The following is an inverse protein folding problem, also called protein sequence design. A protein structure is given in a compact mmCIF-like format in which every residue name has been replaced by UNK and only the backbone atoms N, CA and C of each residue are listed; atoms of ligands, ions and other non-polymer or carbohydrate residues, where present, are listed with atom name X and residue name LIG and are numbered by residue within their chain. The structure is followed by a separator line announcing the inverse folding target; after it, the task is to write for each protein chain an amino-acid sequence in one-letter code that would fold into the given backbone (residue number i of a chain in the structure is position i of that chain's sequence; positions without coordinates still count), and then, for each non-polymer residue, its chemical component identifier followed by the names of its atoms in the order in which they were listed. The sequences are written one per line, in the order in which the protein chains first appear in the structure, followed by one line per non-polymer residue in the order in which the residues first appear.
data_IF_882560294193
#
_entry.id   IF_882560294193
#
_cell.length_a   1.000
_cell.length_b   1.000
_cell.length_c   1.000
_cell.angle_alpha   90.00
_cell.angle_beta   90.00
_cell.angle_gamma   90.00
#
_symmetry.space_group_name_H-M   'P 1'
#
loop_
_entity.id
_entity.type
_entity.pdbx_description
1 polymer ?
#
# COMPACT_ATOMS: atom_id res chain seq x y z
N UNK A 1 26.42 1.61 7.97
CA UNK A 1 26.42 1.20 6.66
C UNK A 1 24.93 0.95 6.31
N UNK A 2 24.28 2.05 5.40
CA UNK A 2 22.77 1.81 5.10
C UNK A 2 22.80 1.89 3.84
N UNK A 3 22.25 1.01 3.22
CA UNK A 3 21.85 1.33 1.41
C UNK A 3 20.93 1.93 1.35
N UNK A 4 20.59 3.24 1.13
CA UNK A 4 19.11 3.69 0.60
C UNK A 4 19.80 3.56 -1.18
N UNK A 5 19.07 2.74 -1.21
CA UNK A 5 19.44 2.37 -3.21
C UNK A 5 18.42 1.86 -3.91
N UNK A 6 17.22 1.65 -2.92
CA UNK A 6 16.02 1.27 -3.88
C UNK A 6 15.13 2.40 -4.17
N UNK A 7 15.75 3.59 -3.99
CA UNK A 7 14.91 4.59 -4.49
C UNK A 7 14.91 5.33 -5.86
N UNK A 8 15.88 3.85 -6.73
CA UNK A 8 16.09 4.37 -8.33
C UNK A 8 16.36 3.34 -8.85
N UNK A 9 16.23 2.01 -8.10
CA UNK A 9 16.53 1.00 -9.10
C UNK A 9 14.91 0.05 -9.74
N UNK A 10 15.46 -0.30 -10.99
CA UNK A 10 14.72 -0.84 -12.06
C UNK A 10 13.75 -2.06 -10.96
N UNK A 11 14.35 -2.64 -10.56
CA UNK A 11 13.97 -4.08 -9.68
C UNK A 11 13.13 -3.59 -8.86
N UNK A 12 13.33 -2.38 -7.84
CA UNK A 12 12.19 -1.63 -7.08
C UNK A 12 11.09 -1.37 -7.95
N UNK A 13 11.32 -0.45 -8.71
CA UNK A 13 9.57 -0.49 -9.66
C UNK A 13 9.35 -1.38 -10.20
N UNK A 14 9.89 -2.58 -10.65
CA UNK A 14 9.18 -3.99 -10.25
C UNK A 14 8.60 -4.66 -9.75
N UNK A 15 8.89 -4.68 -8.52
CA UNK A 15 8.47 -5.43 -7.29
C UNK A 15 7.35 -4.19 -7.33
N UNK A 16 7.28 -2.93 -7.02
CA UNK A 16 6.80 -1.89 -6.32
C UNK A 16 5.03 -2.36 -7.80
N UNK A 17 6.09 -2.17 -8.99
CA UNK A 17 4.49 -2.66 -9.91
C UNK A 17 3.66 -3.46 -9.63
N UNK A 18 4.05 -4.94 -9.35
CA UNK A 18 3.94 -5.76 -8.60
C UNK A 18 2.56 -5.92 -7.60
N UNK A 19 2.80 -4.97 -6.82
CA UNK A 19 2.49 -5.12 -5.43
C UNK A 19 1.16 -3.99 -6.27
N UNK A 20 1.55 -3.35 -6.80
CA UNK A 20 0.70 -2.05 -7.03
C UNK A 20 -0.62 -2.39 -7.84
N UNK A 21 0.04 -3.55 -8.95
CA UNK A 21 -1.71 -4.43 -9.60
C UNK A 21 -2.48 -5.38 -8.96
N UNK A 22 -2.05 -5.82 -7.61
CA UNK A 22 -2.84 -6.48 -6.83
C UNK A 22 -3.77 -5.21 -5.95
N UNK A 23 -3.57 -3.93 -5.42
CA UNK A 23 -3.98 -3.21 -5.28
C UNK A 23 -5.41 -2.60 -6.38
N UNK A 24 -5.52 -3.03 -7.20
CA UNK A 24 -6.44 -2.39 -8.25
C UNK A 24 -7.69 -3.20 -7.95
N UNK A 25 -9.27 -2.77 -8.46
CA UNK A 25 -10.36 -3.70 -8.11
C UNK A 25 -11.10 -3.07 -6.53
N UNK A 26 -11.69 -4.43 -5.87
CA UNK A 26 -12.48 -4.11 -5.21
C UNK A 26 -11.93 -5.15 -4.07
N UNK A 27 -11.65 -4.30 -3.00
CA UNK A 27 -10.86 -4.99 -1.89
C UNK A 27 -11.27 -4.68 -0.51
N UNK A 28 -11.12 -5.69 0.34
CA UNK A 28 -11.18 -5.36 1.89
C UNK A 28 -10.08 -4.12 2.04
N UNK A 29 -9.73 -3.46 2.48
CA UNK A 29 -8.58 -2.52 2.94
C UNK A 29 -8.33 -1.92 4.17
N UNK A 30 -9.10 -3.03 4.97
CA UNK A 30 -9.01 -3.11 6.58
C UNK A 30 -7.70 -2.75 6.74
N UNK A 31 -6.86 -3.72 6.30
CA UNK A 31 -5.32 -4.20 6.81
C UNK A 31 -4.32 -2.83 5.93
N UNK A 32 -5.35 -2.02 4.96
CA UNK A 32 -4.39 -1.07 4.45
C UNK A 32 -4.83 0.42 4.67
N UNK A 33 -5.37 0.63 5.96
CA UNK A 33 -6.45 1.62 6.97
C UNK A 33 -5.96 1.79 8.39
N UNK A 34 -6.13 2.85 8.65
CA UNK A 34 -5.75 3.62 10.51
C UNK A 34 -7.53 3.18 10.45
N UNK A 35 -7.83 1.98 12.26
CA UNK A 35 -8.70 1.86 12.73
C UNK A 35 -9.27 3.08 12.67
N UNK A 36 -10.57 3.54 12.66
CA UNK A 36 -11.07 5.09 13.06
C UNK A 36 -11.20 4.77 14.70
N UNK A 37 -10.79 6.14 15.14
CA UNK A 37 -10.57 6.13 16.54
C UNK A 37 -11.46 6.59 17.42
N UNK A 38 -12.83 6.61 16.73
CA UNK A 38 -14.22 7.34 16.98
C UNK A 38 -15.07 5.97 17.36
N UNK A 39 -14.39 5.09 17.23
CA UNK A 39 -15.87 3.78 17.41
C UNK A 39 -16.58 3.21 16.11
N UNK A 40 -16.24 4.28 15.34
CA UNK A 40 -17.47 4.11 13.89
C UNK A 40 -16.75 2.74 13.20
N UNK A 41 -17.59 1.34 12.80
CA UNK A 41 -16.50 0.85 12.30
C UNK A 41 -17.65 1.01 10.35
N UNK A 42 -16.47 1.11 10.14
CA UNK A 42 -16.79 1.85 8.74
C UNK A 42 -16.35 0.46 7.81
N UNK A 43 -17.09 0.06 6.51
CA UNK A 43 -17.30 -0.34 5.83
C UNK A 43 -15.88 -0.43 5.42
N UNK A 44 -14.51 -1.36 4.75
CA UNK A 44 -13.24 -1.42 4.37
C UNK A 44 -13.25 -1.48 3.09
N UNK A 45 -14.95 -1.64 2.51
CA UNK A 45 -14.23 -2.05 0.74
C UNK A 45 -14.23 -0.95 0.22
N UNK A 46 -13.47 -1.19 -0.68
CA UNK A 46 -12.99 -0.06 -1.64
C UNK A 46 -12.59 -0.25 -2.83
N UNK A 47 -13.21 0.40 -4.07
CA UNK A 47 -12.51 0.01 -4.95
C UNK A 47 -11.52 1.32 -5.68
N UNK A 48 -10.07 0.38 -6.09
CA UNK A 48 -9.33 1.04 -6.47
C UNK A 48 -9.61 1.16 -8.22
N UNK A 49 -9.41 1.91 -9.19
CA UNK A 49 -9.73 2.23 -10.58
C UNK A 49 -8.32 2.02 -11.12
N UNK A 50 -7.19 2.41 -10.16
CA UNK A 50 -5.70 2.10 -11.14
C UNK A 50 -4.69 2.36 -9.88
N UNK A 51 -3.63 1.63 -9.98
CA UNK A 51 -2.55 1.97 -9.03
C UNK A 51 -1.70 1.21 -9.94
N UNK A 52 -0.67 2.50 -10.05
CA UNK A 52 0.71 2.09 -11.04
C UNK A 52 1.93 3.24 -10.27
N UNK A 53 2.86 2.61 -10.67
CA UNK A 53 4.29 2.84 -9.97
C UNK A 53 5.24 3.43 -11.48
N UNK A 54 5.57 4.73 -11.50
CA UNK A 54 6.33 5.13 -12.33
C UNK A 54 7.49 5.93 -11.86
N UNK A 55 8.54 5.70 -12.76
CA UNK A 55 10.20 6.50 -12.51
C UNK A 55 10.25 7.85 -12.72
N UNK A 56 10.39 8.58 -11.89
CA UNK A 56 10.90 10.40 -12.43
C UNK A 56 12.39 10.27 -11.65
N UNK A 57 12.93 11.55 -12.07
CA UNK A 57 14.03 12.37 -11.66
C UNK A 57 14.38 12.41 -10.50
N UNK A 58 13.30 12.52 -9.21
CA UNK A 58 13.10 11.84 -8.21
C UNK A 58 13.21 10.91 -7.85
N UNK A 59 12.34 9.96 -8.11
CA UNK A 59 12.46 8.52 -7.42
C UNK A 59 11.25 7.78 -7.94
N UNK A 60 10.85 6.52 -7.66
CA UNK A 60 8.95 6.35 -7.43
C UNK A 60 8.17 6.99 -7.46
N UNK A 61 7.34 7.39 -8.34
CA UNK A 61 5.91 8.07 -8.00
C UNK A 61 5.18 6.54 -8.05
N UNK A 62 3.92 6.79 -6.60
CA UNK A 62 3.19 5.83 -6.87
C UNK A 62 1.54 6.68 -7.64
N UNK A 63 0.88 6.33 -8.64
CA UNK A 63 -0.64 7.17 -8.54
C UNK A 63 -1.33 6.06 -8.59
N UNK A 64 -2.21 6.60 -7.53
CA UNK A 64 -3.79 5.98 -7.17
C UNK A 64 -5.00 6.57 -7.73
N UNK A 65 -5.70 6.08 -8.13
CA UNK A 65 -6.98 6.95 -8.64
C UNK A 65 -8.36 5.61 -7.92
N UNK A 66 -9.09 6.17 -7.51
CA UNK A 66 -10.71 5.36 -6.98
C UNK A 66 -11.59 6.89 -6.84
N UNK A 67 -12.94 6.50 -6.45
CA UNK A 67 -13.80 6.92 -6.29
C UNK A 67 -13.72 7.86 -4.72
N UNK A 68 -13.32 6.80 -3.51
CA UNK A 68 -12.70 7.13 -2.58
C UNK A 68 -11.87 6.59 -1.42
N UNK A 69 -11.16 7.05 -0.63
CA UNK A 69 -9.84 6.11 0.42
C UNK A 69 -10.19 6.24 1.88
N UNK A 70 -10.63 5.11 2.55
CA UNK A 70 -10.15 4.95 3.96
C UNK A 70 -8.98 6.22 4.56
N UNK A 71 -9.25 6.21 6.00
CA UNK A 71 -8.34 7.44 6.35
C UNK A 71 -6.94 6.59 6.43
N UNK A 72 -5.94 7.09 5.61
CA UNK A 72 -4.35 6.61 5.65
C UNK A 72 -4.54 5.88 4.73
N UNK A 73 -5.48 5.38 3.72
CA UNK A 73 -5.24 4.03 3.19
C UNK A 73 -4.14 4.00 1.87
N UNK A 74 -3.97 4.87 1.33
CA UNK A 74 -3.03 4.99 0.32
C UNK A 74 -1.24 5.04 0.90
N UNK A 75 -1.44 5.58 2.27
CA UNK A 75 0.10 5.89 2.81
C UNK A 75 0.64 4.13 3.16
N UNK A 76 -0.70 3.25 3.66
CA UNK A 76 -0.50 2.10 4.05
C UNK A 76 -0.09 1.10 2.78
N UNK A 77 -0.86 1.21 2.19
CA UNK A 77 -0.69 0.94 0.65
C UNK A 77 0.39 0.72 -0.15
N UNK A 78 1.25 2.23 0.38
CA UNK A 78 2.37 2.24 -0.20
C UNK A 78 3.54 2.10 0.74
N UNK A 79 3.50 1.88 2.18
CA UNK A 79 3.98 1.03 2.92
C UNK A 79 4.39 -0.32 2.79
N UNK A 80 3.46 -0.85 2.48
CA UNK A 80 3.14 -1.80 1.93
C UNK A 80 4.02 -2.72 0.54
N UNK A 81 3.40 -1.87 -0.22
CA UNK A 81 4.33 -2.13 -1.53
C UNK A 81 6.04 -2.05 -1.53
N UNK A 82 6.46 -1.10 -0.82
CA UNK A 82 7.66 -0.75 -0.46
C UNK A 82 8.49 -2.05 0.43
N UNK A 83 7.90 -2.41 1.59
CA UNK A 83 8.17 -3.55 2.26
C UNK A 83 8.24 -4.51 1.12
N UNK A 84 7.36 -5.06 0.51
CA UNK A 84 7.81 -5.89 -0.58
C UNK A 84 8.63 -6.02 -1.81
N UNK A 85 9.03 -4.76 -1.83
CA UNK A 85 9.84 -4.64 -3.07
C UNK A 85 11.52 -4.18 -1.89
N UNK A 86 11.56 -3.94 -0.58
CA UNK A 86 12.49 -5.05 -0.07
C UNK A 86 12.68 -6.37 0.44
N UNK A 87 11.80 -7.15 -0.28
CA UNK A 87 11.53 -8.66 0.50
C UNK A 87 11.34 -8.93 1.58
N UNK A 88 10.76 -7.97 2.17
CA UNK A 88 10.08 -8.05 3.76
C UNK A 88 8.64 -8.90 4.01
N UNK A 89 7.70 -8.83 3.03
CA UNK A 89 6.89 -9.36 2.95
C UNK A 89 6.26 -9.99 1.36
N UNK A 90 5.66 -10.95 1.36
CA UNK A 90 5.29 -11.79 -0.06
C UNK A 90 4.49 -11.12 -0.87
N UNK A 91 4.28 -11.00 -1.77
CA UNK A 91 2.64 -10.73 -2.81
C UNK A 91 1.69 -11.54 -2.23
N UNK A 92 1.68 -13.12 -1.35
CA UNK A 92 0.41 -13.16 -1.11
C UNK A 92 0.53 -12.90 0.11
N UNK A 93 1.04 -12.40 0.94
CA UNK A 93 1.14 -11.80 2.91
C UNK A 93 -0.10 -10.18 1.95
N UNK A 94 0.26 -9.72 0.80
CA UNK A 94 -0.54 -8.24 0.05
C UNK A 94 -1.90 -8.73 0.00
N UNK A 95 -1.82 -10.01 -0.95
CA UNK A 95 -3.12 -11.42 -1.33
C UNK A 95 -4.19 -11.25 0.02
N UNK A 96 -3.87 -11.70 1.03
CA UNK A 96 -4.18 -11.94 2.06
C UNK A 96 -4.56 -11.11 2.77
N UNK A 97 -3.96 -10.11 2.89
CA UNK A 97 -4.27 -8.86 3.46
C UNK A 97 -5.62 -7.64 2.76
N UNK A 98 -5.74 -7.80 1.06
CA UNK A 98 -6.78 -7.86 0.48
C UNK A 98 -7.87 -8.30 0.56
N UNK A 99 -7.61 -9.74 0.89
CA UNK A 99 -9.30 -10.76 1.08
C UNK A 99 -9.73 -10.42 2.37
N UNK A 100 -9.09 -10.68 3.67
CA UNK A 100 -9.53 -10.80 4.86
C UNK A 100 -8.53 -9.95 5.86
N UNK A 101 -8.90 -8.83 5.72
CA UNK A 101 -8.07 -7.52 6.27
C UNK A 101 -8.16 -7.47 7.94
N UNK A 102 -9.25 -7.83 8.07
CA UNK A 102 -9.53 -8.14 9.70
C UNK A 102 -8.27 -9.22 10.54
N UNK A 103 -8.85 -10.11 9.83
CA UNK A 103 -8.13 -11.90 10.43
C UNK A 103 -6.96 -10.91 10.29
N UNK A 104 -5.83 -10.62 9.46
CA UNK A 104 -4.78 -10.57 8.75
C UNK A 104 -4.04 -9.76 9.69
N UNK A 105 -4.87 -8.34 10.53
CA UNK A 105 -4.49 -8.01 11.56
C UNK A 105 -4.33 -8.38 12.70
N UNK A 106 -5.74 -8.66 12.89
CA UNK A 106 -5.88 -9.42 14.07
C UNK A 106 -4.62 -10.85 14.53
N UNK A 107 -3.89 -11.27 13.36
CA UNK A 107 -3.27 -12.27 13.80
C UNK A 107 -2.10 -11.88 14.08
N UNK A 108 -1.93 -10.81 13.52
CA UNK A 108 -0.73 -9.42 14.00
C UNK A 108 0.24 -9.73 12.41
N UNK A 109 -0.09 -10.10 11.28
CA UNK A 109 0.50 -10.43 9.94
C UNK A 109 0.85 -8.79 9.49
N UNK A 110 -0.07 -7.75 9.79
CA UNK A 110 0.73 -6.82 9.13
C UNK A 110 1.63 -6.24 9.79
N UNK A 111 2.68 -5.88 9.03
CA UNK A 111 3.69 -5.84 9.24
C UNK A 111 4.53 -3.98 9.17
N UNK A 112 3.55 -3.52 8.10
CA UNK A 112 4.71 -2.66 7.05
C UNK A 112 3.95 -1.05 8.07
N UNK A 113 4.54 -0.18 8.27
CA UNK A 113 4.24 1.61 8.31
C UNK A 113 3.65 2.39 7.24
N UNK A 114 3.00 2.94 7.15
CA UNK A 114 2.44 3.76 6.22
C UNK A 114 3.87 4.67 5.85
N UNK A 115 3.48 5.10 4.74
CA UNK A 115 4.71 5.60 3.98
C UNK A 115 4.39 7.16 4.69
N UNK A 116 5.43 7.99 4.47
CA UNK A 116 5.84 9.82 5.14
C UNK A 116 4.42 10.65 4.72
N UNK A 117 3.90 11.22 5.29
CA UNK A 117 3.00 12.15 4.76
C UNK A 117 3.29 13.37 3.44
N UNK A 118 4.61 13.69 3.90
CA UNK A 118 4.97 14.61 2.84
C UNK A 118 5.09 14.57 1.52
N UNK A 119 4.84 13.34 1.17
CA UNK A 119 5.11 12.92 -0.68
C UNK A 119 3.21 12.84 -1.12
N UNK A 120 2.34 12.72 -0.14
CA UNK A 120 0.79 12.48 -0.42
C UNK A 120 0.70 13.73 -1.17
N UNK A 121 0.21 13.80 -2.17
CA UNK A 121 -0.55 14.87 -3.30
C UNK A 121 -1.89 14.17 -3.71
N UNK A 122 -2.68 15.32 -3.59
CA UNK A 122 -4.08 15.53 -4.83
C UNK A 122 -3.96 16.13 -5.65
N UNK A 123 -4.34 15.41 -6.53
CA UNK A 123 -4.31 15.88 -8.10
C UNK A 123 -5.65 16.37 -8.69
#
# INVERSE_FOLDING_TARGET
RTKFGLARSREALERMSEAAKLMEGTHDFYAFSNKANDGTERDPVRTVERCECRLDSRGIVVVCRGKGFLYRQVRHMVGAMLWHARGKISLQDLEDALRDGESFVREGRRRWQPAPANGLHLM
#
